data_IF_841807509015
#
_entry.id   IF_841807509015
#
_cell.length_a   1.000
_cell.length_b   1.000
_cell.length_c   1.000
_cell.angle_alpha   90.00
_cell.angle_beta   90.00
_cell.angle_gamma   90.00
#
_symmetry.space_group_name_H-M   'P 1'
#
loop_
_entity.id
_entity.type
_entity.pdbx_description
1 polymer ?
#
# COMPACT_ATOMS: atom_id res chain seq x y z
N UNK A 1 6.80 -15.91 6.36
CA UNK A 1 6.27 -16.92 6.05
C UNK A 1 5.90 -16.87 4.52
N UNK A 2 5.82 -18.08 4.50
CA UNK A 2 5.84 -18.61 2.53
C UNK A 2 4.82 -20.04 3.05
N UNK A 3 3.69 -19.95 2.68
CA UNK A 3 2.86 -21.28 2.63
C UNK A 3 1.96 -21.14 1.56
N UNK A 4 1.90 -22.53 1.17
CA UNK A 4 1.10 -23.04 -0.41
C UNK A 4 0.16 -23.30 0.15
N UNK A 5 -0.74 -23.06 1.38
CA UNK A 5 -2.03 -23.90 1.62
C UNK A 5 -2.91 -23.18 2.40
N UNK A 6 -4.36 -23.25 2.40
CA UNK A 6 -5.25 -22.43 2.83
C UNK A 6 -5.58 -22.28 4.19
N UNK A 7 -4.65 -22.40 5.34
CA UNK A 7 -4.55 -21.84 6.59
C UNK A 7 -3.29 -21.48 6.86
N UNK A 8 -2.43 -20.25 6.64
CA UNK A 8 -1.39 -19.49 7.78
C UNK A 8 -1.90 -19.16 8.62
N UNK A 9 -0.87 -19.76 10.12
CA UNK A 9 -0.57 -18.92 11.09
C UNK A 9 -0.31 -17.73 11.16
N UNK A 10 -0.94 -16.63 10.92
CA UNK A 10 -0.47 -15.47 11.00
C UNK A 10 0.38 -14.70 12.10
N UNK A 11 -0.01 -14.97 13.40
CA UNK A 11 0.31 -15.02 14.55
C UNK A 11 2.07 -14.95 14.73
N UNK A 12 2.61 -16.43 13.78
CA UNK A 12 4.03 -17.14 14.24
C UNK A 12 4.61 -16.09 13.13
N UNK A 13 4.22 -15.32 12.58
CA UNK A 13 5.10 -14.20 11.62
C UNK A 13 5.52 -13.13 11.93
N UNK A 14 6.27 -12.42 12.25
CA UNK A 14 7.00 -10.96 12.44
C UNK A 14 6.08 -10.06 11.28
N UNK A 15 5.58 -10.38 10.24
CA UNK A 15 5.05 -9.90 9.08
C UNK A 15 4.26 -10.77 7.96
N UNK A 16 3.35 -9.98 7.62
CA UNK A 16 2.84 -10.68 6.08
C UNK A 16 2.84 -9.91 5.07
N UNK A 17 3.34 -10.00 4.37
CA UNK A 17 3.01 -9.45 2.97
C UNK A 17 2.15 -10.20 1.68
N UNK A 18 1.08 -9.75 1.19
CA UNK A 18 -0.31 -10.15 0.29
C UNK A 18 -0.13 -9.01 -0.68
N UNK A 19 0.10 -9.57 -1.93
CA UNK A 19 0.48 -8.62 -3.20
C UNK A 19 -0.81 -9.18 -4.04
N UNK A 20 -1.87 -9.07 -4.86
CA UNK A 20 -2.84 -9.38 -5.70
C UNK A 20 -3.35 -8.25 -6.65
N UNK A 21 -3.40 -8.52 -7.74
CA UNK A 21 -4.08 -7.91 -9.32
C UNK A 21 -5.57 -7.90 -9.49
N UNK A 22 -6.32 -7.09 -10.20
CA UNK A 22 -7.44 -7.14 -10.23
C UNK A 22 -7.77 -6.96 -11.55
N UNK A 23 -6.56 -7.30 -12.21
CA UNK A 23 -6.68 -6.84 -13.52
C UNK A 23 -6.80 -5.49 -14.37
N UNK A 24 -7.44 -5.75 -15.76
CA UNK A 24 -7.70 -4.47 -16.13
C UNK A 24 -9.34 -3.88 -16.34
N UNK A 25 -9.62 -2.89 -16.00
CA UNK A 25 -10.34 -2.34 -15.92
C UNK A 25 -10.51 -0.82 -16.92
N UNK A 26 -11.63 -0.60 -17.52
CA UNK A 26 -12.32 0.70 -18.32
C UNK A 26 -13.17 1.00 -17.75
N UNK A 27 -13.26 2.23 -17.76
CA UNK A 27 -14.79 3.24 -17.62
C UNK A 27 -15.07 3.58 -18.57
N UNK A 28 -16.62 3.65 -19.23
CA UNK A 28 -17.04 4.53 -19.93
C UNK A 28 -17.99 5.53 -19.42
N UNK A 29 -18.72 6.51 -20.20
CA UNK A 29 -20.01 7.17 -19.93
C UNK A 29 -20.76 6.36 -18.94
N UNK A 30 -21.13 5.11 -19.31
CA UNK A 30 -22.41 4.06 -18.68
C UNK A 30 -21.86 2.79 -17.92
N UNK A 31 -20.77 2.59 -18.30
CA UNK A 31 -20.37 2.05 -17.07
C UNK A 31 -19.24 1.59 -16.48
N UNK A 32 -18.31 0.63 -15.75
CA UNK A 32 -16.88 0.32 -15.12
C UNK A 32 -16.56 -1.22 -15.35
N UNK A 33 -15.93 -1.65 -16.22
CA UNK A 33 -15.68 -2.72 -16.47
C UNK A 33 -14.48 -3.80 -16.49
N UNK A 34 -14.20 -4.91 -15.50
CA UNK A 34 -13.22 -5.65 -15.49
C UNK A 34 -12.34 -6.48 -16.79
N UNK A 35 -11.84 -5.33 -17.67
CA UNK A 35 -11.64 -5.91 -19.17
C UNK A 35 -10.50 -4.73 -19.43
N UNK A 36 -10.03 -5.38 -20.22
CA UNK A 36 -8.49 -4.74 -20.88
C UNK A 36 -9.47 -3.15 -22.00
N UNK A 37 -8.52 -2.28 -22.16
CA UNK A 37 -9.92 -1.48 -22.60
C UNK A 37 -9.76 -1.51 -24.55
N UNK A 38 -9.14 -2.65 -24.97
CA UNK A 38 -9.13 -3.15 -26.44
C UNK A 38 -10.90 -3.69 -26.74
N UNK A 39 -10.94 -3.20 -27.96
CA UNK A 39 -12.69 -3.46 -28.51
C UNK A 39 -13.68 -2.99 -27.21
N UNK A 40 -13.27 -1.50 -26.72
CA UNK A 40 -14.96 -0.77 -25.87
C UNK A 40 -14.54 0.25 -26.63
N UNK A 41 -15.52 0.78 -26.75
CA UNK A 41 -15.68 2.64 -27.57
C UNK A 41 -16.30 3.08 -26.46
N UNK A 42 -15.58 3.96 -26.70
CA UNK A 42 -15.85 5.47 -25.36
C UNK A 42 -15.27 5.38 -24.45
N UNK A 43 -14.05 4.89 -24.00
CA UNK A 43 -13.19 4.19 -22.65
C UNK A 43 -12.84 5.59 -22.71
N UNK A 44 -12.97 6.18 -21.22
CA UNK A 44 -12.38 7.61 -20.53
C UNK A 44 -11.53 7.55 -20.14
N UNK A 45 -11.50 6.10 -19.30
CA UNK A 45 -10.04 5.82 -18.44
C UNK A 45 -10.18 4.16 -18.55
N UNK A 46 -8.94 4.07 -18.50
CA UNK A 46 -8.63 2.50 -18.05
C UNK A 46 -7.62 2.31 -17.70
N UNK A 47 -7.24 1.05 -16.78
CA UNK A 47 -5.95 1.28 -16.14
C UNK A 47 -5.75 -0.37 -15.21
N UNK A 48 -5.15 -0.89 -15.05
CA UNK A 48 -4.11 -2.32 -14.34
C UNK A 48 -4.23 -1.63 -12.84
N UNK A 49 -4.80 -2.62 -12.19
CA UNK A 49 -5.12 -2.49 -10.65
C UNK A 49 -3.95 -3.57 -9.88
N UNK A 50 -2.93 -3.25 -9.11
CA UNK A 50 -1.86 -3.66 -8.56
C UNK A 50 -2.21 -3.23 -6.87
N UNK A 51 -2.66 -3.97 -5.77
CA UNK A 51 -3.11 -4.00 -4.68
C UNK A 51 -2.14 -5.02 -3.43
N UNK A 52 -1.42 -4.09 -2.46
CA UNK A 52 -1.19 -5.19 -1.85
C UNK A 52 -1.42 -4.62 -0.73
N UNK A 53 -1.04 -5.55 0.60
CA UNK A 53 -1.40 -5.17 2.03
C UNK A 53 0.18 -6.04 3.07
N UNK A 54 0.60 -4.92 3.66
CA UNK A 54 1.29 -5.58 4.88
C UNK A 54 0.96 -5.49 6.27
N UNK A 55 0.90 -6.67 6.73
CA UNK A 55 0.39 -6.37 8.36
C UNK A 55 1.98 -6.59 8.87
N UNK A 56 2.23 -6.01 9.56
CA UNK A 56 3.17 -6.31 11.21
C UNK A 56 2.44 -6.69 12.74
N UNK A 57 2.82 -7.61 12.74
CA UNK A 57 2.71 -8.14 14.02
C UNK A 57 3.65 -7.97 15.21
N UNK A 58 4.73 -8.11 14.68
CA UNK A 58 6.21 -8.01 16.06
C UNK A 58 7.02 -6.92 14.93
N UNK A 59 7.70 -6.00 15.60
CA UNK A 59 8.90 -5.90 14.80
C UNK A 59 10.37 -6.63 14.67
N UNK A 60 11.00 -6.14 13.96
CA UNK A 60 12.37 -6.54 13.53
C UNK A 60 12.92 -5.47 12.49
N UNK A 61 14.51 -5.57 13.06
CA UNK A 61 14.98 -4.53 12.28
C UNK A 61 15.20 -4.31 10.50
N UNK A 62 15.16 -5.83 10.18
CA UNK A 62 14.69 -6.33 9.28
C UNK A 62 13.23 -5.45 8.66
N UNK A 63 12.35 -5.22 9.39
CA UNK A 63 11.16 -4.63 8.17
C UNK A 63 11.26 -2.97 8.31
N UNK A 64 12.08 -2.76 9.14
CA UNK A 64 12.69 -1.07 8.30
C UNK A 64 13.15 -0.75 6.98
N UNK A 65 13.55 -2.05 6.39
CA UNK A 65 13.64 -2.28 4.83
C UNK A 65 12.13 -3.01 3.81
N UNK A 66 12.28 -2.20 2.74
CA UNK A 66 11.12 -3.24 1.57
C UNK A 66 11.31 -4.40 1.59
N UNK A 67 10.02 -5.33 1.82
CA UNK A 67 10.24 -6.67 1.59
C UNK A 67 10.12 -7.35 -0.10
N UNK A 68 9.29 -6.04 -1.13
CA UNK A 68 9.13 -6.41 -2.19
C UNK A 68 9.45 -5.54 -3.44
N UNK A 69 9.53 -5.61 -4.14
CA UNK A 69 9.67 -4.65 -5.07
C UNK A 69 8.38 -3.92 -5.71
N UNK A 70 7.21 -4.11 -4.94
CA UNK A 70 6.26 -3.67 -5.57
C UNK A 70 6.22 -2.06 -4.77
N UNK A 71 5.03 -1.61 -4.75
CA UNK A 71 4.75 -0.35 -3.92
C UNK A 71 4.46 -0.81 -2.64
N UNK A 72 5.36 -0.29 -1.65
CA UNK A 72 5.11 -0.68 0.13
C UNK A 72 5.44 0.82 0.62
N UNK A 73 4.64 0.24 2.19
CA UNK A 73 4.72 1.33 2.84
C UNK A 73 5.63 0.65 4.01
N UNK A 74 6.78 1.34 4.42
CA UNK A 74 7.68 0.56 5.53
C UNK A 74 7.77 1.47 6.65
N UNK A 75 7.81 0.89 8.02
CA UNK A 75 8.26 1.74 9.11
C UNK A 75 9.39 2.16 9.58
N UNK A 76 10.15 3.27 9.44
CA UNK A 76 11.38 3.49 9.42
C UNK A 76 12.00 3.19 10.87
N UNK A 77 11.22 2.93 11.80
CA UNK A 77 11.08 2.20 13.56
C UNK A 77 9.96 1.52 13.83
N UNK A 78 10.08 1.09 15.14
CA UNK A 78 9.73 0.27 15.60
C UNK A 78 8.29 1.09 16.08
N UNK A 79 6.92 0.88 15.62
CA UNK A 79 5.99 1.26 15.82
C UNK A 79 5.30 0.74 16.78
N UNK A 80 5.55 -0.42 17.37
CA UNK A 80 4.92 -1.04 18.55
C UNK A 80 5.19 0.09 19.48
N UNK A 81 6.39 0.54 20.08
CA UNK A 81 6.59 1.81 20.98
C UNK A 81 6.05 2.81 20.95
N UNK A 82 5.18 3.42 19.83
CA UNK A 82 4.64 4.43 20.00
C UNK A 82 3.27 4.74 20.42
N UNK A 83 2.92 5.41 21.32
CA UNK A 83 1.62 6.10 21.70
C UNK A 83 0.55 6.89 21.30
N UNK A 84 -0.66 7.16 21.18
CA UNK A 84 -1.24 7.61 20.81
C UNK A 84 -0.86 9.67 20.90
N UNK A 85 -0.88 10.23 20.37
CA UNK A 85 0.29 11.69 19.69
C UNK A 85 1.45 11.16 19.29
N UNK A 86 1.87 10.26 19.63
CA UNK A 86 3.35 10.34 19.12
C UNK A 86 3.60 10.32 17.05
N UNK A 87 4.50 10.35 16.99
CA UNK A 87 5.14 10.71 15.84
C UNK A 87 5.54 9.58 14.81
N UNK A 88 4.69 8.74 14.12
CA UNK A 88 4.94 7.65 13.36
C UNK A 88 5.90 8.33 11.82
N UNK A 89 6.96 7.96 11.30
CA UNK A 89 7.49 8.45 10.39
C UNK A 89 7.59 6.77 9.41
N UNK A 90 7.07 7.00 8.27
CA UNK A 90 6.80 5.75 7.46
C UNK A 90 7.81 6.27 5.74
N UNK A 91 7.92 4.90 5.17
CA UNK A 91 8.82 5.56 4.01
C UNK A 91 7.96 4.59 3.05
N UNK A 92 7.69 5.40 1.65
CA UNK A 92 7.39 4.48 0.36
C UNK A 92 8.12 4.44 -0.74
N UNK A 93 8.06 3.07 -0.90
CA UNK A 93 8.97 2.76 -1.83
C UNK A 93 8.24 1.78 -3.15
N UNK A 94 9.03 2.27 -4.32
CA UNK A 94 8.76 0.97 -5.47
C UNK A 94 10.09 0.81 -6.12
N UNK A 95 9.95 -0.82 -6.25
CA UNK A 95 11.52 -1.04 -7.18
C UNK A 95 12.52 -0.97 -6.15
N UNK A 96 11.96 -1.24 -4.47
CA UNK A 96 13.17 -0.70 -3.39
C UNK A 96 13.54 0.40 -3.08
N UNK A 97 13.26 1.68 -4.55
CA UNK A 97 13.57 3.09 -4.23
C UNK A 97 12.78 3.68 -3.36
N UNK A 98 13.13 5.11 -2.80
CA UNK A 98 12.09 5.58 -2.17
C UNK A 98 11.39 6.47 -3.14
N UNK A 99 10.14 6.89 -2.95
CA UNK A 99 9.22 7.70 -4.13
C UNK A 99 9.02 9.39 -3.58
N UNK A 100 8.72 10.00 -3.68
CA UNK A 100 8.39 11.35 -3.75
C UNK A 100 6.95 11.66 -4.12
N UNK A 101 6.65 12.62 -3.41
CA UNK A 101 4.98 13.27 -3.60
C UNK A 101 4.00 11.95 -3.52
N UNK A 102 4.21 11.00 -3.19
CA UNK A 102 3.00 9.99 -2.83
C UNK A 102 1.75 10.47 -2.11
N UNK A 103 0.89 10.26 -1.98
CA UNK A 103 -0.06 11.00 -1.03
C UNK A 103 -0.60 10.19 -0.28
N UNK A 104 -0.23 9.56 0.91
CA UNK A 104 -0.20 8.75 1.85
C UNK A 104 -1.77 9.14 3.00
N UNK A 105 -2.49 8.01 3.07
CA UNK A 105 -3.72 8.22 4.06
C UNK A 105 -3.48 7.76 5.34
N UNK A 106 -4.06 7.87 6.26
CA UNK A 106 -4.05 7.38 7.97
C UNK A 106 -5.77 7.42 7.82
N UNK A 107 -6.17 6.12 8.43
CA UNK A 107 -7.42 6.03 8.38
C UNK A 107 -8.39 6.29 7.32
N UNK A 108 -8.46 6.58 6.58
CA UNK A 108 -8.63 6.76 4.86
C UNK A 108 -8.89 8.23 4.55
N UNK A 109 -8.23 8.59 5.14
CA UNK A 109 -8.30 10.20 4.90
C UNK A 109 -6.54 10.75 4.88
N UNK A 110 -6.22 11.52 4.17
CA UNK A 110 -4.82 11.77 3.13
C UNK A 110 -4.45 12.85 3.95
N UNK A 111 -2.98 12.46 4.85
CA UNK A 111 -2.53 12.70 6.14
C UNK A 111 -1.12 13.86 5.80
N UNK A 112 -0.37 13.73 4.27
CA UNK A 112 0.03 14.45 3.53
C UNK A 112 1.18 13.53 2.44
N UNK A 113 2.06 13.94 1.86
CA UNK A 113 2.85 12.83 1.01
C UNK A 113 3.76 13.02 1.25
N UNK A 114 4.73 12.10 0.72
CA UNK A 114 5.95 11.48 0.63
C UNK A 114 6.88 12.51 0.27
N UNK A 115 8.20 13.14 1.02
CA UNK A 115 9.28 14.26 0.76
C UNK A 115 10.12 13.66 -0.27
N UNK A 116 11.47 13.99 -0.76
CA UNK A 116 12.33 13.78 -1.83
C UNK A 116 13.02 12.05 -1.36
N UNK A 117 13.20 11.81 0.17
CA UNK A 117 13.67 10.58 0.46
C UNK A 117 12.56 9.38 0.57
N UNK A 118 11.54 9.86 -0.02
CA UNK A 118 10.65 8.82 0.45
C UNK A 118 9.30 8.87 1.66
N UNK A 119 10.06 9.64 2.51
CA UNK A 119 9.42 9.67 3.94
C UNK A 119 8.78 10.71 4.07
N UNK A 120 7.25 9.96 5.21
CA UNK A 120 6.31 11.12 5.37
C UNK A 120 6.15 11.14 7.28
N UNK A 121 5.91 11.55 8.03
CA UNK A 121 5.53 11.55 9.39
C UNK A 121 3.66 11.33 9.46
N UNK A 122 3.07 11.12 10.00
CA UNK A 122 1.97 10.82 10.50
C UNK A 122 1.93 11.08 12.64
N UNK A 123 1.56 11.25 12.90
CA UNK A 123 0.70 11.58 14.11
C UNK A 123 -0.67 10.35 14.47
N UNK A 124 -0.07 9.42 15.35
CA UNK A 124 -0.84 8.25 16.07
C UNK A 124 -2.06 8.59 16.65
N UNK A 125 -3.47 8.56 16.26
CA UNK A 125 -4.47 9.11 16.31
C UNK A 125 -5.45 8.61 17.67
N UNK A 126 -5.32 6.91 17.96
CA UNK A 126 -6.30 6.25 18.20
C UNK A 126 -5.19 5.22 18.62
N UNK A 127 -5.78 3.82 19.69
CA UNK A 127 -4.90 2.79 19.85
C UNK A 127 -5.43 1.55 18.78
N UNK A 128 -5.73 0.48 19.16
CA UNK A 128 -5.83 -0.72 18.50
C UNK A 128 -5.52 -0.79 17.06
N UNK A 129 -6.34 -1.13 15.95
CA UNK A 129 -5.56 -1.26 14.77
C UNK A 129 -5.14 0.17 14.00
N UNK A 130 -4.16 0.23 13.55
CA UNK A 130 -3.49 0.96 12.56
C UNK A 130 -3.46 0.45 11.03
N UNK A 131 -4.22 1.62 9.90
CA UNK A 131 -4.29 1.65 8.92
C UNK A 131 -3.82 2.34 7.58
N UNK A 132 -2.62 2.73 7.45
CA UNK A 132 -1.83 3.32 6.47
C UNK A 132 -1.92 2.92 5.34
N UNK A 133 -2.62 3.90 4.38
CA UNK A 133 -2.47 3.80 2.47
C UNK A 133 -1.60 4.72 1.63
N UNK A 134 -1.42 4.35 0.83
CA UNK A 134 -0.68 4.85 -0.37
C UNK A 134 -1.10 4.02 -1.73
N UNK A 135 -1.35 5.11 -3.00
CA UNK A 135 -1.48 4.76 -3.97
C UNK A 135 -0.39 5.79 -5.02
N UNK A 136 -0.11 4.77 -5.90
CA UNK A 136 0.77 5.67 -7.09
C UNK A 136 0.04 4.96 -8.33
N UNK A 137 -0.46 6.60 -9.13
CA UNK A 137 -0.98 5.94 -10.98
C UNK A 137 0.59 6.18 -11.88
N UNK A 138 0.91 5.51 -12.44
CA UNK A 138 2.19 5.70 -13.62
C UNK A 138 1.26 4.70 -15.05
N UNK A 139 1.73 6.14 -16.10
CA UNK A 139 1.20 5.42 -17.38
C UNK A 139 1.80 3.83 -17.51
N UNK A 140 1.06 3.05 -18.19
CA UNK A 140 1.11 1.72 -18.39
C UNK A 140 1.04 1.67 -19.96
N UNK A 141 2.32 1.44 -21.00
CA UNK A 141 2.59 1.28 -22.36
C UNK A 141 2.00 -0.06 -23.08
N UNK A 142 1.27 -0.64 -22.25
CA UNK A 142 0.93 -2.23 -22.93
C UNK A 142 -0.08 -2.50 -24.12
N UNK A 143 -0.70 -1.05 -24.39
CA UNK A 143 -1.87 -0.98 -24.74
C UNK A 143 -3.58 -1.50 -24.60
N UNK A 144 -3.19 -2.43 -23.78
CA UNK A 144 -4.75 -2.68 -22.84
C UNK A 144 -5.29 -1.92 -21.78
N UNK A 145 -4.23 -0.27 -21.16
CA UNK A 145 -4.58 0.06 -20.25
C UNK A 145 -4.20 1.46 -20.36
N UNK A 146 -4.27 2.57 -19.94
CA UNK A 146 -3.50 4.13 -20.32
C UNK A 146 -2.86 4.01 -18.76
N UNK A 147 -2.65 3.42 -17.69
CA UNK A 147 -1.97 3.53 -16.34
C UNK A 147 -2.14 2.15 -15.86
N UNK A 148 -1.34 1.95 -14.58
CA UNK A 148 -0.81 1.22 -13.96
C UNK A 148 -1.25 1.85 -12.20
N UNK A 149 -2.37 1.61 -11.55
CA UNK A 149 -2.40 1.92 -10.47
C UNK A 149 -2.18 0.91 -9.23
N UNK A 150 -0.85 1.40 -8.38
CA UNK A 150 -1.18 0.31 -7.54
C UNK A 150 -1.31 1.03 -6.21
N UNK A 151 -1.91 0.28 -5.14
CA UNK A 151 -2.22 0.89 -3.64
C UNK A 151 -1.87 -0.10 -3.02
N UNK A 152 -1.19 0.24 -2.20
CA UNK A 152 -0.26 -0.30 -0.90
C UNK A 152 -1.05 0.31 0.58
N UNK A 153 -0.97 -0.82 1.41
CA UNK A 153 -1.99 -0.81 2.73
C UNK A 153 -0.44 -1.21 3.81
N UNK A 154 -0.08 -0.30 5.23
CA UNK A 154 0.71 -1.21 6.03
C UNK A 154 -0.38 -1.07 7.31
N UNK A 155 -0.41 -2.19 7.46
CA UNK A 155 -1.25 -2.47 8.92
C UNK A 155 -0.66 -3.02 10.12
N UNK A 156 -0.85 -2.60 11.41
CA UNK A 156 -0.47 -3.19 13.03
C UNK A 156 -1.64 -2.60 13.96
N UNK A 157 -1.42 -3.18 15.07
CA UNK A 157 -1.82 -2.89 16.02
C UNK A 157 -0.84 -2.57 17.26
N UNK A 158 -1.49 -1.11 17.77
CA UNK A 158 -1.13 -0.91 19.31
C UNK A 158 -1.87 -1.21 20.84
N UNK A 159 -2.05 -1.05 21.40
CA UNK A 159 -2.84 -1.33 22.45
C UNK A 159 -4.03 -0.49 22.44
N UNK A 160 -4.77 -1.17 22.89
CA UNK A 160 -6.50 -0.67 22.80
C UNK A 160 -6.07 0.35 24.31
N UNK A 161 -5.89 1.44 24.49
CA UNK A 161 -6.54 1.99 25.47
C UNK A 161 -7.82 2.44 25.43
#
# INVERSE_FOLDING_TARGET
CAGNTSMMRLIDCAALFVAASSGYWAKTAWETRNAPKTGITGVLKSWRSEDSVKRVNRWSAALARPLTPGLEITPTDDPFRLGVGDKLRVRVTLDGLPRANVPVAYDGATRGATNEDGTVVLKIRHGGLQMIAASLETPLADGQADTLVRATTLNFELPAK
#
